data_IF_326171775166
#
_entry.id   IF_326171775166
#
_cell.length_a   1.000
_cell.length_b   1.000
_cell.length_c   1.000
_cell.angle_alpha   90.00
_cell.angle_beta   90.00
_cell.angle_gamma   90.00
#
_symmetry.space_group_name_H-M   'P 1'
#
loop_
_entity.id
_entity.type
_entity.pdbx_description
1 polymer ?
#
# COMPACT_ATOMS: atom_id res chain seq x y z
N UNK A 1 4.91 13.39 20.43
CA UNK A 1 4.44 12.39 19.79
C UNK A 1 3.13 13.00 18.74
N UNK A 2 2.76 13.43 17.80
CA UNK A 2 1.78 13.60 17.13
C UNK A 2 0.91 12.63 17.20
N UNK A 3 -0.95 13.35 17.13
CA UNK A 3 -1.13 12.16 17.73
C UNK A 3 -1.69 11.84 16.73
N UNK A 4 -1.75 10.19 16.31
CA UNK A 4 -1.42 9.25 15.10
C UNK A 4 -3.67 9.11 15.27
N UNK A 5 -3.99 9.86 14.05
CA UNK A 5 -5.67 9.71 13.99
C UNK A 5 -6.01 8.42 13.41
N UNK A 6 -6.05 7.70 14.13
CA UNK A 6 -6.05 6.33 13.64
C UNK A 6 -7.48 5.62 13.97
N UNK A 7 -8.34 4.61 13.26
CA UNK A 7 -9.65 4.05 13.67
C UNK A 7 -8.77 2.58 13.49
N UNK A 8 -9.30 1.62 14.37
CA UNK A 8 -8.82 0.55 14.70
C UNK A 8 -10.27 -0.44 14.53
N UNK A 9 -10.70 -1.42 13.73
CA UNK A 9 -12.02 -2.45 14.11
C UNK A 9 -11.60 -3.98 13.90
N UNK A 10 -12.63 -4.33 14.38
CA UNK A 10 -12.44 -6.02 14.78
C UNK A 10 -12.86 -6.86 13.96
N UNK A 11 -14.38 -5.74 13.49
CA UNK A 11 -15.03 -6.43 12.54
C UNK A 11 -15.26 -5.67 10.71
N UNK A 12 -15.45 -6.24 10.33
CA UNK A 12 -15.30 -7.84 9.42
C UNK A 12 -13.96 -8.76 9.85
N UNK A 13 -13.38 -8.14 9.91
CA UNK A 13 -12.04 -8.76 9.83
C UNK A 13 -11.14 -7.55 10.89
N UNK A 14 -10.05 -7.80 11.45
CA UNK A 14 -9.07 -6.93 11.98
C UNK A 14 -8.42 -6.04 11.11
N UNK A 15 -8.75 -4.67 11.61
CA UNK A 15 -7.86 -3.42 10.27
C UNK A 15 -7.65 -2.67 11.38
N UNK A 16 -6.65 -1.84 10.97
CA UNK A 16 -6.85 -0.04 11.34
C UNK A 16 -6.73 0.41 10.14
N UNK A 17 -6.98 1.91 9.97
CA UNK A 17 -6.82 3.09 9.37
C UNK A 17 -6.09 3.94 10.29
N UNK A 18 -5.28 4.44 9.11
CA UNK A 18 -4.82 5.48 9.43
C UNK A 18 -4.79 6.86 8.61
N UNK A 19 -5.37 7.85 9.15
CA UNK A 19 -5.85 9.03 8.36
C UNK A 19 -4.65 9.82 8.49
N UNK A 20 -4.53 11.20 7.03
CA UNK A 20 -3.23 11.68 7.04
C UNK A 20 -1.86 11.63 8.04
N UNK A 21 -1.85 10.39 7.17
CA UNK A 21 -0.85 9.40 8.46
C UNK A 21 0.49 10.50 8.03
N UNK A 22 1.03 10.43 6.76
CA UNK A 22 2.30 11.51 6.33
C UNK A 22 1.82 12.81 6.53
N UNK A 23 3.04 13.55 7.57
CA UNK A 23 3.06 15.16 7.35
C UNK A 23 3.56 15.61 6.33
N UNK A 24 3.46 16.98 6.04
CA UNK A 24 3.85 17.48 4.98
C UNK A 24 5.66 17.49 3.85
N UNK A 25 6.09 17.14 5.13
CA UNK A 25 8.00 17.08 4.72
C UNK A 25 7.57 15.60 4.37
N UNK A 26 7.70 14.38 4.92
CA UNK A 26 7.06 13.23 4.35
C UNK A 26 6.60 13.00 2.83
N UNK A 27 5.52 13.98 3.01
CA UNK A 27 4.76 13.95 1.79
C UNK A 27 5.54 14.57 0.47
N UNK A 28 6.24 15.63 0.94
CA UNK A 28 7.03 16.04 -0.13
C UNK A 28 8.26 15.07 -0.75
N UNK A 29 8.83 14.07 0.15
CA UNK A 29 9.76 13.43 -0.09
C UNK A 29 8.71 11.87 -0.63
N UNK A 30 7.85 11.72 -0.55
CA UNK A 30 7.14 10.68 -1.31
C UNK A 30 6.70 10.79 -2.81
N UNK A 31 5.74 12.09 -2.89
CA UNK A 31 5.86 12.81 -4.21
C UNK A 31 7.31 13.07 -5.32
N UNK A 32 8.22 13.20 -4.63
CA UNK A 32 9.53 13.63 -5.47
C UNK A 32 9.99 11.97 -5.85
N UNK A 33 9.75 10.69 -5.28
CA UNK A 33 10.13 9.84 -5.83
C UNK A 33 8.62 8.74 -6.36
N UNK A 34 7.87 9.19 -6.29
CA UNK A 34 6.05 8.77 -7.47
C UNK A 34 6.26 9.45 -8.63
N UNK A 35 6.67 10.87 -8.93
CA UNK A 35 6.90 11.39 -9.76
C UNK A 35 7.87 10.97 -10.99
N UNK A 36 9.07 10.72 -10.12
CA UNK A 36 10.02 9.54 -11.05
C UNK A 36 9.58 8.59 -11.64
N UNK A 37 8.31 7.76 -10.68
CA UNK A 37 8.02 6.66 -11.57
C UNK A 37 6.82 6.81 -12.08
N UNK A 38 6.60 8.13 -11.96
CA UNK A 38 5.73 8.74 -13.82
C UNK A 38 6.20 8.16 -14.93
N UNK A 39 7.43 8.67 -15.39
CA UNK A 39 8.27 8.65 -15.83
C UNK A 39 7.88 7.05 -17.10
N UNK A 40 8.22 7.53 -18.23
CA UNK A 40 8.12 6.28 -18.99
C UNK A 40 9.42 5.05 -19.11
N UNK A 41 8.96 3.66 -18.61
CA UNK A 41 9.74 2.61 -18.13
C UNK A 41 10.26 2.84 -16.84
N UNK A 42 9.87 3.23 -15.61
CA UNK A 42 10.03 3.35 -14.47
C UNK A 42 9.28 1.74 -14.00
N UNK A 43 8.41 2.06 -14.19
CA UNK A 43 7.19 0.61 -13.51
C UNK A 43 7.43 -0.27 -14.81
N UNK A 44 7.35 -1.65 -14.08
CA UNK A 44 7.17 -2.33 -15.05
C UNK A 44 5.95 -3.28 -14.70
N UNK A 45 5.51 -4.06 -16.33
CA UNK A 45 4.41 -5.25 -15.84
C UNK A 45 4.77 -6.10 -14.91
N UNK A 46 3.20 -6.62 -14.69
CA UNK A 46 3.25 -8.11 -13.79
C UNK A 46 3.89 -9.17 -13.46
N UNK A 47 4.47 -9.62 -15.33
CA UNK A 47 5.71 -10.70 -15.34
C UNK A 47 6.82 -10.22 -15.14
N UNK A 48 7.39 -9.03 -14.68
CA UNK A 48 8.76 -8.04 -14.22
C UNK A 48 8.68 -8.33 -13.25
N UNK A 49 7.63 -8.15 -12.19
CA UNK A 49 7.73 -7.29 -10.84
C UNK A 49 7.56 -9.17 -10.08
N UNK A 50 7.02 -10.03 -10.45
CA UNK A 50 6.55 -11.01 -9.45
C UNK A 50 4.58 -11.23 -8.91
N UNK A 51 4.14 -9.86 -9.71
CA UNK A 51 2.74 -10.02 -9.86
C UNK A 51 2.04 -10.99 -10.19
N UNK A 52 0.53 -11.71 -10.30
CA UNK A 52 0.25 -12.70 -10.22
C UNK A 52 -0.57 -12.18 -11.80
N UNK A 53 0.55 -12.74 -12.78
CA UNK A 53 0.07 -12.84 -14.36
C UNK A 53 -1.04 -13.16 -14.56
N UNK A 54 -1.69 -12.07 -15.16
CA UNK A 54 -3.50 -12.42 -15.68
C UNK A 54 -4.78 -12.06 -14.51
N UNK A 55 -3.76 -11.70 -13.37
CA UNK A 55 -4.55 -10.90 -12.14
C UNK A 55 -4.40 -9.77 -11.72
N UNK A 56 -3.24 -9.13 -12.42
CA UNK A 56 -3.18 -7.36 -12.82
C UNK A 56 -2.65 -7.41 -13.92
N UNK A 57 -3.15 -5.78 -14.50
CA UNK A 57 -2.48 -5.61 -15.61
C UNK A 57 -1.52 -4.05 -14.84
N UNK A 58 -1.82 -3.67 -14.31
CA UNK A 58 -1.16 -2.38 -13.26
C UNK A 58 0.69 -2.95 -13.58
N UNK A 59 1.08 -1.04 -13.57
CA UNK A 59 2.40 -1.36 -13.64
C UNK A 59 2.89 -1.37 -12.10
N UNK A 60 4.25 -1.72 -11.73
CA UNK A 60 4.57 -1.74 -10.13
C UNK A 60 5.62 -1.79 -10.50
N UNK A 61 6.59 -1.64 -9.18
CA UNK A 61 7.75 -1.82 -8.95
C UNK A 61 8.46 -2.16 -7.53
N UNK A 62 8.84 -3.75 -7.36
CA UNK A 62 9.61 -4.07 -5.96
C UNK A 62 11.11 -3.24 -5.76
N UNK A 63 10.66 -1.92 -4.58
CA UNK A 63 11.67 -1.20 -4.20
C UNK A 63 12.84 -1.76 -3.84
N UNK A 64 13.03 -2.87 -3.32
CA UNK A 64 14.04 -3.51 -3.06
C UNK A 64 14.91 -3.92 -3.74
N UNK A 65 14.04 -4.25 -5.37
CA UNK A 65 15.10 -4.74 -6.43
C UNK A 65 15.81 -3.90 -6.85
N UNK A 66 15.91 -2.51 -6.57
CA UNK A 66 16.27 -1.07 -6.92
C UNK A 66 16.79 -0.94 -5.59
N UNK A 67 16.61 -1.08 -5.11
CA UNK A 67 17.33 -0.28 -2.71
C UNK A 67 17.57 -1.81 -2.51
N UNK A 68 18.54 -2.74 -2.96
CA UNK A 68 19.04 -3.45 -1.93
C UNK A 68 19.27 -3.07 -0.62
N UNK A 69 19.53 -3.94 0.43
CA UNK A 69 18.96 -3.41 2.22
C UNK A 69 20.30 -2.67 2.66
N UNK A 70 21.77 -2.88 2.17
CA UNK A 70 22.34 -1.56 1.62
C UNK A 70 22.47 -0.34 1.23
N UNK A 71 21.20 0.20 0.25
CA UNK A 71 21.13 1.45 -0.23
C UNK A 71 19.76 1.64 0.23
N UNK A 72 19.02 1.01 1.13
CA UNK A 72 17.14 1.92 1.28
C UNK A 72 17.17 3.21 1.39
N UNK A 73 18.42 3.67 2.51
CA UNK A 73 18.22 4.94 2.33
C UNK A 73 18.59 6.06 1.13
N UNK A 74 18.84 5.33 -0.06
CA UNK A 74 18.52 6.49 -1.13
C UNK A 74 16.81 6.36 -1.82
N UNK A 75 16.00 5.47 -1.34
CA UNK A 75 14.78 5.76 -1.66
C UNK A 75 13.98 6.53 -0.83
N UNK A 76 13.37 7.82 -1.08
CA UNK A 76 12.60 8.23 -0.04
C UNK A 76 11.32 7.66 0.58
N UNK A 77 10.39 6.80 -0.57
CA UNK A 77 9.32 5.82 0.08
C UNK A 77 9.90 5.17 0.89
N UNK A 78 11.22 4.36 0.72
CA UNK A 78 11.23 3.09 1.70
C UNK A 78 12.04 3.59 2.96
N UNK A 79 12.66 5.36 3.15
CA UNK A 79 12.60 5.80 4.10
C UNK A 79 11.46 6.35 5.16
N UNK A 80 10.68 6.82 4.33
CA UNK A 80 9.59 7.38 5.27
C UNK A 80 8.56 5.81 4.97
N UNK A 81 8.36 5.09 4.61
CA UNK A 81 7.28 4.63 5.32
C UNK A 81 8.05 3.56 5.83
N UNK A 82 9.37 3.47 6.60
CA UNK A 82 9.29 2.79 8.30
C UNK A 82 8.40 3.27 8.93
N UNK A 83 7.97 4.39 8.77
CA UNK A 83 6.62 4.93 9.52
C UNK A 83 5.37 4.09 10.44
N UNK A 84 5.21 3.03 9.36
CA UNK A 84 4.29 1.94 9.67
C UNK A 84 4.69 0.64 10.17
N UNK A 85 6.21 0.75 10.78
CA UNK A 85 7.10 -0.43 11.98
C UNK A 85 6.91 0.73 12.91
N UNK A 86 6.32 1.64 13.27
CA UNK A 86 6.74 2.62 14.63
C UNK A 86 5.93 1.60 15.82
N UNK A 87 6.44 1.51 16.92
CA UNK A 87 6.08 1.10 18.38
C UNK A 87 4.26 1.40 18.00
N UNK A 88 4.32 3.02 18.13
CA UNK A 88 2.86 2.90 17.87
C UNK A 88 1.89 2.81 17.06
N UNK A 89 2.13 2.46 15.85
CA UNK A 89 1.15 1.87 14.64
C UNK A 89 1.18 0.15 14.97
N UNK A 90 2.41 -0.60 15.13
CA UNK A 90 2.29 -2.25 15.55
C UNK A 90 1.39 -2.24 17.17
N UNK A 91 1.24 -1.31 17.96
CA UNK A 91 0.46 -1.80 18.98
C UNK A 91 -1.07 -1.46 19.30
N UNK A 92 -1.40 -0.64 18.34
CA UNK A 92 -2.82 -0.45 17.88
C UNK A 92 -3.39 -1.29 17.67
N UNK A 93 -2.14 -1.75 15.90
CA UNK A 93 -2.45 -3.43 15.41
C UNK A 93 -2.73 -4.36 16.00
N UNK A 94 -1.85 -4.50 16.96
CA UNK A 94 -1.61 -5.99 17.89
C UNK A 94 -2.94 -6.49 18.94
N UNK A 95 -3.24 -4.56 19.38
CA UNK A 95 -4.59 -4.71 20.28
C UNK A 95 -6.07 -4.35 19.64
N UNK A 96 -6.04 -4.72 18.19
CA UNK A 96 -7.14 -4.50 17.89
C UNK A 96 -7.58 -5.75 17.58
N UNK A 97 -6.71 -6.91 17.71
CA UNK A 97 -7.41 -8.52 17.25
C UNK A 97 -6.73 -9.24 18.10
N UNK A 98 -7.00 -10.50 18.55
CA UNK A 98 -5.81 -11.22 19.79
C UNK A 98 -4.94 -12.09 18.18
N UNK A 99 -5.70 -11.75 17.00
CA UNK A 99 -4.63 -12.71 15.86
C UNK A 99 -3.29 -11.91 15.38
N UNK A 100 -3.65 -10.67 15.62
CA UNK A 100 -2.43 -9.66 15.17
C UNK A 100 -1.17 -9.37 16.25
N UNK A 101 -1.77 -10.22 17.41
CA UNK A 101 -0.56 -9.93 18.67
C UNK A 101 1.08 -10.53 18.06
N UNK A 102 1.44 -10.62 16.95
CA UNK A 102 2.23 -10.88 16.27
C UNK A 102 2.65 -9.68 16.02
N UNK A 103 2.13 -8.46 15.68
CA UNK A 103 2.34 -7.18 14.80
C UNK A 103 3.97 -6.76 15.53
N UNK A 104 3.89 -6.28 16.87
CA UNK A 104 4.69 -6.11 17.35
C UNK A 104 6.88 -6.37 17.20
N UNK A 105 6.75 -8.23 16.81
CA UNK A 105 7.56 -8.72 16.47
C UNK A 105 7.99 -8.56 14.70
N UNK A 106 7.32 -7.93 13.84
CA UNK A 106 7.35 -7.92 12.40
C UNK A 106 8.70 -7.13 12.56
N UNK A 107 9.54 -7.85 11.64
CA UNK A 107 10.72 -7.56 11.42
C UNK A 107 11.26 -7.30 9.86
N UNK A 108 10.43 -8.07 9.02
CA UNK A 108 11.40 -7.94 7.40
C UNK A 108 9.83 -7.28 6.53
N UNK A 109 10.20 -6.62 6.05
CA UNK A 109 9.34 -5.92 5.11
C UNK A 109 9.76 -6.12 3.46
N UNK A 110 8.78 -6.23 2.39
CA UNK A 110 9.31 -5.59 1.15
C UNK A 110 7.99 -4.37 0.43
N UNK A 111 8.52 -3.80 -0.31
CA UNK A 111 7.36 -2.72 -0.76
C UNK A 111 7.56 -2.39 -1.78
N UNK A 112 5.96 -2.19 -2.37
CA UNK A 112 5.81 -2.37 -3.80
C UNK A 112 4.90 -0.50 -4.30
N UNK A 113 5.75 -0.09 -5.24
CA UNK A 113 4.66 0.85 -5.85
C UNK A 113 4.17 0.53 -6.98
N UNK A 114 3.06 1.30 -7.09
CA UNK A 114 2.24 0.92 -8.37
C UNK A 114 1.36 2.03 -8.66
N UNK A 115 0.68 1.69 -10.00
CA UNK A 115 0.28 3.46 -10.64
C UNK A 115 -0.49 2.66 -11.35
N UNK A 116 -2.08 2.77 -11.50
CA UNK A 116 -3.00 2.38 -12.00
C UNK A 116 -3.44 3.07 -13.24
N UNK A 117 -4.04 2.91 -14.57
CA UNK A 117 -4.18 2.81 -15.82
C UNK A 117 -5.56 2.79 -15.66
N UNK A 118 -5.78 3.86 -17.11
CA UNK A 118 -7.47 3.00 -17.22
C UNK A 118 -7.91 1.80 -17.02
N UNK A 119 -8.83 1.28 -17.00
CA UNK A 119 -9.17 -0.39 -16.96
C UNK A 119 -7.96 -1.31 -16.31
N UNK A 120 -7.59 -0.60 -15.56
CA UNK A 120 -6.44 -1.57 -14.84
C UNK A 120 -7.44 -1.63 -13.25
N UNK A 121 -6.68 -2.91 -12.55
CA UNK A 121 -7.11 -3.44 -11.02
C UNK A 121 -6.44 -4.47 -11.23
N UNK A 122 -6.59 -5.04 -9.46
CA UNK A 122 -5.99 -6.32 -9.52
C UNK A 122 -7.07 -7.71 -8.90
N UNK A 123 -7.19 -8.63 -9.64
CA UNK A 123 -8.22 -9.38 -9.32
C UNK A 123 -8.25 -10.18 -7.23
N UNK A 124 -8.83 -10.57 -6.64
CA UNK A 124 -9.31 -10.77 -5.39
C UNK A 124 -8.10 -12.08 -5.57
N UNK A 125 -7.64 -11.84 -4.43
CA UNK A 125 -6.50 -12.60 -3.71
C UNK A 125 -6.26 -12.41 -2.28
N UNK A 126 -5.36 -13.52 -2.16
CA UNK A 126 -4.82 -13.42 -0.39
C UNK A 126 -3.09 -13.84 -0.53
N UNK A 127 -2.55 -12.99 0.40
CA UNK A 127 -0.76 -13.17 0.41
C UNK A 127 -0.84 -13.83 1.69
N UNK A 128 -0.89 -15.21 1.26
CA UNK A 128 -0.70 -16.00 2.88
C UNK A 128 0.31 -15.90 3.78
N UNK A 129 1.77 -15.90 2.68
CA UNK A 129 2.56 -16.13 3.26
C UNK A 129 3.36 -14.34 4.11
N UNK A 130 2.24 -13.89 3.55
CA UNK A 130 2.36 -12.36 4.69
C UNK A 130 1.52 -12.40 5.79
N UNK A 131 2.48 -11.76 6.99
CA UNK A 131 1.73 -11.63 8.31
C UNK A 131 0.47 -10.30 8.16
N UNK A 132 0.74 -9.31 7.86
CA UNK A 132 0.35 -7.86 7.60
C UNK A 132 0.62 -6.89 5.90
N UNK A 133 -0.61 -6.65 5.41
CA UNK A 133 -0.44 -5.68 4.89
C UNK A 133 -0.50 -4.57 4.91
N UNK A 134 0.43 -3.38 5.17
CA UNK A 134 0.14 -1.98 4.78
C UNK A 134 0.05 -0.89 3.67
N UNK A 135 -1.01 -0.53 3.07
CA UNK A 135 -1.38 -0.34 1.64
C UNK A 135 -1.60 1.57 2.06
N UNK A 136 -0.82 2.41 1.74
CA UNK A 136 -0.96 3.76 1.48
C UNK A 136 -1.54 4.10 -0.14
N UNK A 137 -2.29 5.25 0.24
CA UNK A 137 -2.65 6.02 -1.02
C UNK A 137 -2.34 7.21 -1.19
N UNK A 138 -1.77 7.60 -2.93
CA UNK A 138 -1.90 8.36 -2.90
C UNK A 138 -2.53 9.34 -3.92
N UNK A 139 -2.76 10.28 -4.09
CA UNK A 139 -2.96 11.02 -5.40
C UNK A 139 -2.68 12.51 -6.00
N UNK A 140 -2.57 13.47 -6.95
CA UNK A 140 -2.44 14.88 -6.54
C UNK A 140 -4.15 15.26 -6.81
N UNK A 141 -4.48 16.39 -6.09
CA UNK A 141 -5.29 17.16 -6.32
C UNK A 141 -5.31 17.87 -7.39
N UNK A 142 -6.83 18.42 -8.15
CA UNK A 142 -7.44 17.47 -8.28
C UNK A 142 -8.11 16.37 -8.30
N UNK A 143 -8.21 15.64 -7.73
CA UNK A 143 -8.54 14.26 -8.09
C UNK A 143 -9.22 13.38 -9.10
N UNK A 144 -8.63 12.93 -10.22
CA UNK A 144 -8.58 12.83 -12.36
C UNK A 144 -9.10 11.60 -12.20
N UNK A 145 -9.56 10.58 -11.62
CA UNK A 145 -9.85 8.94 -11.75
C UNK A 145 -11.19 8.78 -10.39
N UNK A 146 -11.46 7.67 -11.36
CA UNK A 146 -12.64 7.17 -10.00
C UNK A 146 -12.41 5.48 -10.46
N UNK A 147 -13.27 4.69 -9.39
CA UNK A 147 -12.91 3.78 -9.09
C UNK A 147 -11.09 3.29 -8.04
N UNK A 148 -11.02 2.01 -8.32
CA UNK A 148 -9.81 1.87 -7.43
C UNK A 148 -10.03 1.87 -6.08
N UNK A 149 -11.02 1.23 -5.99
CA UNK A 149 -11.43 1.13 -4.12
C UNK A 149 -10.69 -0.25 -4.14
N UNK A 150 -10.27 -0.12 -2.67
CA UNK A 150 -9.65 -1.67 -2.04
C UNK A 150 -10.91 -2.50 -1.62
N UNK A 151 -11.49 -3.89 -2.22
CA UNK A 151 -12.59 -4.43 -1.95
C UNK A 151 -11.99 -6.03 -1.46
N UNK A 152 -12.93 -6.58 -1.00
CA UNK A 152 -12.87 -7.94 0.25
C UNK A 152 -14.10 -8.39 -0.05
N UNK A 153 -14.21 -9.35 -1.31
CA UNK A 153 -15.28 -9.98 -1.63
C UNK A 153 -15.58 -11.07 -0.87
N UNK A 154 -15.19 -11.63 0.82
CA UNK A 154 -15.24 -12.52 1.74
C UNK A 154 -16.16 -11.83 2.54
N UNK A 155 -16.10 -9.86 2.78
CA UNK A 155 -17.09 -9.68 3.72
C UNK A 155 -18.07 -8.62 3.08
N UNK A 156 -19.38 -8.88 3.42
CA UNK A 156 -20.42 -8.29 2.77
C UNK A 156 -20.21 -7.20 3.24
N UNK A 157 -20.38 -6.42 4.55
CA UNK A 157 -20.34 -5.35 5.60
C UNK A 157 -19.54 -4.15 5.27
N UNK A 158 -18.28 -4.73 4.42
CA UNK A 158 -17.25 -4.14 4.32
C UNK A 158 -16.91 -4.42 2.74
N UNK A 159 -17.51 -4.80 1.65
CA UNK A 159 -17.70 -5.07 0.21
C UNK A 159 -16.19 -3.81 -0.82
N UNK A 160 -15.72 -2.73 -0.41
CA UNK A 160 -14.85 -1.65 -0.89
C UNK A 160 -14.96 -0.42 0.30
N UNK A 161 -13.73 -0.22 0.49
CA UNK A 161 -12.85 0.99 0.86
C UNK A 161 -12.48 2.02 -0.27
N UNK A 162 -13.05 3.12 -0.03
CA UNK A 162 -12.62 4.06 -0.71
C UNK A 162 -11.29 4.70 -0.44
N UNK A 163 -10.06 4.96 -1.26
CA UNK A 163 -8.85 4.98 -0.90
C UNK A 163 -8.55 6.42 -1.06
N UNK A 164 -8.50 7.20 0.03
CA UNK A 164 -8.44 8.72 0.53
C UNK A 164 -7.10 8.82 -0.15
N UNK A 165 -6.36 9.92 -0.40
CA UNK A 165 -5.26 10.37 0.05
C UNK A 165 -4.73 10.65 0.93
N UNK A 166 -3.08 10.33 1.54
CA UNK A 166 -3.04 9.97 2.40
C UNK A 166 -3.19 8.98 3.64
N UNK A 167 -3.73 8.07 3.33
CA UNK A 167 -4.32 7.16 3.89
C UNK A 167 -3.91 6.09 3.89
N UNK A 168 -3.80 5.20 4.78
CA UNK A 168 -2.84 3.91 5.40
C UNK A 168 -3.73 2.99 6.03
N UNK A 169 -3.87 2.18 5.09
CA UNK A 169 -5.05 0.59 6.24
C UNK A 169 -3.92 -0.20 6.46
N UNK A 170 -4.12 -1.32 7.53
CA UNK A 170 -3.07 -2.30 8.03
C UNK A 170 -4.02 -3.52 8.24
N UNK A 171 -3.87 -4.50 7.77
CA UNK A 171 -5.00 -5.25 7.77
C UNK A 171 -3.97 -7.47 7.38
N UNK A 172 -4.15 -8.44 7.85
CA UNK A 172 -3.89 -9.77 7.82
C UNK A 172 -3.91 -10.15 6.56
N UNK A 173 -3.09 -10.50 5.95
CA UNK A 173 -2.47 -11.13 4.65
C UNK A 173 -3.56 -12.04 3.94
N UNK A 174 -3.93 -12.78 5.66
CA UNK A 174 -5.09 -13.86 4.83
C UNK A 174 -6.28 -13.67 4.55
N UNK A 175 -6.53 -12.05 4.76
CA UNK A 175 -7.80 -11.30 3.95
C UNK A 175 -7.84 -11.09 2.71
N UNK A 176 -8.79 -11.95 1.86
CA UNK A 176 -9.04 -11.61 0.29
C UNK A 176 -9.39 -10.40 0.32
N UNK A 177 -8.70 -10.00 -0.52
CA UNK A 177 -8.72 -8.22 -1.37
C UNK A 177 -8.49 -8.35 -2.53
N UNK A 178 -9.08 -7.25 -3.22
CA UNK A 178 -8.74 -7.33 -4.83
C UNK A 178 -8.97 -5.35 -4.90
N UNK A 179 -8.51 -4.83 -6.06
CA UNK A 179 -8.70 -3.64 -6.63
C UNK A 179 -9.33 -3.42 -7.60
N UNK A 180 -10.42 -2.59 -7.58
CA UNK A 180 -11.50 -2.10 -8.59
C UNK A 180 -10.81 -1.68 -9.65
N UNK A 181 -11.50 -1.71 -10.86
CA UNK A 181 -10.70 -1.21 -12.50
C UNK A 181 -11.09 0.73 -12.05
N UNK A 182 -9.71 1.01 -12.35
CA UNK A 182 -9.42 2.51 -12.37
C UNK A 182 -9.79 2.76 -13.80
N UNK A 183 -10.68 4.06 -13.60
CA UNK A 183 -11.18 5.30 -14.63
C UNK A 183 -10.09 6.44 -14.76
N UNK A 184 -9.56 6.81 -15.95
CA UNK A 184 -8.96 8.41 -16.08
C UNK A 184 -8.71 8.00 -17.12
N UNK A 185 -8.20 9.20 -17.58
CA UNK A 185 -7.95 9.91 -19.00
C UNK A 185 -6.75 9.84 -19.23
N UNK A 186 -5.94 8.88 -20.59
CA UNK A 186 -4.76 9.09 -20.74
C UNK A 186 -3.74 10.50 -20.38
N UNK A 187 -4.41 12.01 -20.53
CA UNK A 187 -3.80 12.65 -20.41
C UNK A 187 -3.33 12.78 -18.80
N UNK A 188 -4.45 12.65 -18.29
CA UNK A 188 -4.48 13.19 -16.52
C UNK A 188 -3.68 11.79 -16.16
N UNK A 189 -3.74 10.32 -16.70
CA UNK A 189 -2.72 9.47 -16.14
C UNK A 189 -0.90 9.48 -16.29
N UNK A 190 -0.71 10.33 -17.41
CA UNK A 190 0.64 10.76 -18.30
C UNK A 190 0.68 11.90 -17.17
N UNK A 191 0.44 12.70 -16.83
CA UNK A 191 0.31 14.08 -16.16
C UNK A 191 0.84 13.67 -14.50
N UNK A 192 0.39 12.49 -14.20
CA UNK A 192 0.89 11.87 -12.82
C UNK A 192 -0.39 12.01 -11.74
N UNK A 193 -1.95 12.46 -12.36
CA UNK A 193 -2.85 12.20 -11.32
C UNK A 193 -3.78 10.90 -11.52
N UNK A 194 -3.05 9.80 -11.84
CA UNK A 194 -3.66 8.78 -11.70
C UNK A 194 -3.65 7.87 -9.80
N UNK A 195 -4.30 6.49 -9.75
CA UNK A 195 -4.35 6.21 -8.24
C UNK A 195 -2.56 5.87 -8.11
N UNK A 196 -1.96 6.44 -7.25
CA UNK A 196 -0.67 5.33 -6.44
C UNK A 196 -0.87 4.76 -5.55
N UNK A 197 -0.51 3.70 -4.92
CA UNK A 197 -0.17 2.53 -3.97
C UNK A 197 0.85 2.35 -3.68
N UNK A 198 1.33 2.58 -2.41
CA UNK A 198 2.51 2.09 -1.87
C UNK A 198 1.90 0.99 -0.55
N UNK A 199 2.76 -0.06 -0.80
CA UNK A 199 2.09 -1.43 -0.24
C UNK A 199 3.58 -1.95 0.23
N UNK A 200 3.18 -1.98 1.74
CA UNK A 200 4.04 -2.81 2.64
C UNK A 200 3.81 -4.08 2.73
N UNK A 201 4.47 -5.24 2.42
CA UNK A 201 4.19 -6.90 3.09
C UNK A 201 5.17 -6.92 3.61
N UNK A 202 4.56 -7.05 5.11
CA UNK A 202 5.11 -7.03 6.19
C UNK A 202 5.15 -8.40 6.97
N UNK A 203 6.30 -9.08 7.48
CA UNK A 203 6.49 -10.39 7.61
C UNK A 203 7.38 -10.17 9.09
N UNK A 204 7.41 -12.15 9.92
CA UNK A 204 8.36 -12.38 11.06
C UNK A 204 9.13 -13.12 10.57
N UNK A 205 10.30 -12.97 10.15
CA UNK A 205 11.31 -14.01 10.08
C UNK A 205 12.54 -14.01 10.61
N UNK A 206 12.66 -15.30 11.01
CA UNK A 206 13.68 -16.15 12.41
C UNK A 206 15.26 -15.51 11.45
N UNK A 207 15.55 -14.81 12.89
CA UNK A 207 17.56 -13.89 12.41
C UNK A 207 18.25 -15.80 12.43
N UNK A 208 18.79 -16.03 11.44
CA UNK A 208 19.75 -17.18 11.63
C UNK A 208 20.96 -16.19 11.73
#
# INVERSE_FOLDING_TARGET
MQNLHCDAYTDPFPHIILHDFYDDEELELIWEELDFYTKPGKLVTADKFGGIVGKTDSKALLLEDVYPTAYRNLSNILTVNRKVFTSGVLEVLAQCHGCCSIAPDVNNDSTKVRYYHDGEGYEAHKDKSIHFLAFSYFYKEPKKFTGGELYFPEYIDMDALTCENNMTIIFPGWVKHGVRKVTIKDSDYYDGFGRYAVTSFMSCIDKE
#
